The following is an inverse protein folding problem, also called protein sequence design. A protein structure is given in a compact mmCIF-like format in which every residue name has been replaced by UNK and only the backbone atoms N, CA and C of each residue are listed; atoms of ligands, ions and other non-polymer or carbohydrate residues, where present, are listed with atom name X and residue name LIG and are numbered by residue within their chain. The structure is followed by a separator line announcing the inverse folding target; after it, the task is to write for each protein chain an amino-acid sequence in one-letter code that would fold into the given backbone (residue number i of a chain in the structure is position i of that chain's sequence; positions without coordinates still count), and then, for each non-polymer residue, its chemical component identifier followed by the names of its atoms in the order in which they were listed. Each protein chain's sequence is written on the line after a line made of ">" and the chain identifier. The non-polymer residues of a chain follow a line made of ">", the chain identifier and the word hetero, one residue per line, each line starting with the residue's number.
data_IF_118676304262
#
_entry.id   IF_118676304262
#
_cell.length_a   1.000
_cell.length_b   1.000
_cell.length_c   1.000
_cell.angle_alpha   90.00
_cell.angle_beta   90.00
_cell.angle_gamma   90.00
#
_symmetry.space_group_name_H-M   'P 1'
#
loop_
_entity.id
_entity.type
_entity.pdbx_description
1 polymer ?
#
# COMPACT_ATOMS: atom_id res chain seq x y z
N UNK A 1 6.95 -9.60 1.77
CA UNK A 1 7.04 -9.39 3.17
C UNK A 1 4.87 -8.40 3.34
N UNK A 2 5.06 -9.08 4.80
CA UNK A 2 3.21 -9.04 5.45
C UNK A 2 3.42 -8.12 6.33
N UNK A 3 2.56 -6.90 6.46
CA UNK A 3 1.97 -5.61 7.50
C UNK A 3 0.88 -5.97 7.55
N UNK A 4 0.02 -6.33 8.95
CA UNK A 4 -1.27 -6.64 8.98
C UNK A 4 -2.00 -7.38 8.36
N UNK A 5 -1.62 -8.42 8.07
CA UNK A 5 -2.28 -9.45 6.92
C UNK A 5 -2.44 -8.99 5.47
N UNK A 6 -1.85 -7.61 4.92
CA UNK A 6 -1.20 -7.11 3.72
C UNK A 6 -0.01 -7.58 3.54
N UNK A 7 -0.15 -8.35 1.90
CA UNK A 7 1.06 -8.66 1.30
C UNK A 7 1.49 -7.31 0.78
N UNK A 8 2.94 -7.67 0.69
CA UNK A 8 3.81 -6.14 0.06
C UNK A 8 4.78 -6.33 -0.46
N UNK A 9 5.46 -5.78 -1.34
CA UNK A 9 7.17 -5.71 -2.00
C UNK A 9 7.44 -4.67 -2.04
N UNK A 10 8.75 -4.49 -1.87
CA UNK A 10 9.49 -3.15 -2.35
C UNK A 10 10.87 -3.52 -2.68
N UNK A 11 10.63 -3.11 -3.89
CA UNK A 11 12.41 -3.29 -4.49
C UNK A 11 13.25 -2.02 -5.01
N UNK A 12 14.56 -2.04 -4.88
CA UNK A 12 15.39 -0.82 -5.31
C UNK A 12 15.05 -0.77 -6.88
N UNK A 13 14.83 0.27 -7.49
CA UNK A 13 15.05 0.01 -9.15
C UNK A 13 16.42 1.34 -9.35
N UNK A 14 16.30 2.06 -8.70
CA UNK A 14 18.15 2.72 -8.53
C UNK A 14 18.17 3.41 -7.38
N UNK A 15 19.84 3.68 -7.19
CA UNK A 15 19.94 4.29 -6.16
C UNK A 15 19.26 5.18 -5.22
N UNK A 16 18.28 5.03 -3.99
CA UNK A 16 17.59 6.21 -3.56
C UNK A 16 16.01 6.11 -3.60
N UNK A 17 15.44 4.99 -5.09
CA UNK A 17 14.06 5.00 -5.32
C UNK A 17 13.63 3.69 -5.43
N UNK A 18 12.49 3.54 -5.19
CA UNK A 18 12.31 1.75 -4.61
C UNK A 18 10.76 2.00 -5.49
N UNK A 19 10.43 1.09 -5.89
CA UNK A 19 9.13 0.61 -6.34
C UNK A 19 8.59 -0.42 -5.23
N UNK A 20 6.96 -0.32 -4.91
CA UNK A 20 5.91 -1.19 -3.95
C UNK A 20 5.05 -1.71 -4.58
N UNK A 21 4.32 -2.69 -4.30
CA UNK A 21 3.10 -2.83 -4.21
C UNK A 21 2.67 -3.83 -3.27
N UNK A 22 1.34 -3.64 -3.40
CA UNK A 22 0.23 -4.03 -2.00
C UNK A 22 -0.73 -4.39 -2.76
N UNK A 23 -1.79 -4.96 -2.10
CA UNK A 23 -2.91 -5.36 -2.40
C UNK A 23 -4.03 -6.10 -1.14
N UNK A 24 -4.79 -4.83 -1.40
CA UNK A 24 -6.09 -5.36 -0.05
C UNK A 24 -7.56 -5.50 -0.77
N UNK A 25 -8.52 -6.75 -0.42
CA UNK A 25 -8.99 -7.25 -1.08
C UNK A 25 -8.80 -7.46 -2.94
N UNK A 26 -9.48 -6.77 -3.31
CA UNK A 26 -9.44 -6.72 -5.26
C UNK A 26 -8.88 -5.81 -5.39
N UNK A 27 -8.05 -4.30 -4.74
CA UNK A 27 -7.20 -3.33 -5.53
C UNK A 27 -6.08 -3.76 -4.96
N UNK A 28 -5.23 -3.35 -5.98
CA UNK A 28 -3.92 -3.25 -6.29
C UNK A 28 -3.51 -2.43 -6.28
N UNK A 29 -2.16 -1.95 -5.35
CA UNK A 29 -2.12 -0.26 -5.20
C UNK A 29 -0.29 -0.44 -5.69
N UNK A 30 0.15 0.39 -6.26
CA UNK A 30 1.63 0.11 -6.39
C UNK A 30 2.32 1.67 -6.71
N UNK A 31 3.30 2.20 -6.32
CA UNK A 31 3.80 3.10 -6.79
C UNK A 31 5.81 3.15 -6.71
N UNK A 32 6.10 4.57 -6.50
CA UNK A 32 7.72 4.96 -5.78
C UNK A 32 7.78 5.40 -4.87
N UNK A 33 8.87 5.30 -4.19
CA UNK A 33 8.94 6.27 -3.43
C UNK A 33 10.63 5.92 -2.95
N UNK A 34 10.83 7.59 -2.95
CA UNK A 34 12.58 7.78 -2.71
C UNK A 34 12.99 7.94 -1.51
N UNK A 35 14.00 7.00 -1.07
CA UNK A 35 14.54 6.53 0.32
C UNK A 35 16.02 6.16 0.12
N UNK A 36 16.90 6.59 0.92
CA UNK A 36 18.26 6.78 1.07
C UNK A 36 18.47 5.46 1.67
N UNK A 37 17.55 4.77 2.78
CA UNK A 37 18.16 3.89 3.47
C UNK A 37 16.43 3.18 3.48
N UNK A 38 16.84 1.78 3.29
CA UNK A 38 15.88 -0.05 2.83
C UNK A 38 15.14 0.28 3.88
N UNK A 39 15.13 0.34 5.38
CA UNK A 39 14.39 0.44 6.26
C UNK A 39 13.17 1.79 6.34
N UNK A 40 13.16 3.02 5.68
CA UNK A 40 13.01 4.02 5.44
C UNK A 40 11.64 4.18 4.34
N UNK A 41 12.03 3.11 3.13
CA UNK A 41 11.47 2.91 2.05
C UNK A 41 10.44 1.97 2.54
N UNK A 42 10.66 0.85 2.99
CA UNK A 42 9.97 -0.15 3.90
C UNK A 42 8.56 0.05 4.72
N UNK A 43 9.12 1.56 5.80
CA UNK A 43 8.53 2.11 6.70
C UNK A 43 7.62 3.24 5.85
N UNK A 44 7.31 3.56 4.50
CA UNK A 44 6.51 4.17 4.21
C UNK A 44 5.61 3.27 2.92
N UNK A 45 5.82 2.56 3.03
CA UNK A 45 5.32 1.41 2.31
C UNK A 45 4.03 1.36 3.70
N UNK A 46 4.69 0.54 4.82
CA UNK A 46 3.60 -0.03 5.63
C UNK A 46 2.71 1.17 6.35
N UNK A 47 3.40 2.64 6.39
CA UNK A 47 2.29 3.80 6.74
C UNK A 47 1.45 3.72 5.45
N UNK A 48 1.45 3.84 4.28
CA UNK A 48 0.64 3.66 2.86
C UNK A 48 -0.59 2.59 3.12
N UNK A 49 0.00 1.55 3.58
CA UNK A 49 -0.84 0.25 3.81
C UNK A 49 -2.05 0.51 5.13
N UNK A 50 -1.33 1.15 6.43
CA UNK A 50 -1.95 1.68 7.32
C UNK A 50 -3.02 2.65 7.52
N UNK A 51 -2.87 3.70 6.24
CA UNK A 51 -3.91 4.59 5.62
C UNK A 51 -4.95 4.01 4.97
N UNK A 52 -4.30 3.02 4.20
CA UNK A 52 -5.34 2.26 3.20
C UNK A 52 -6.18 1.25 4.10
N UNK A 53 -5.96 0.61 5.18
CA UNK A 53 -6.68 -0.30 5.88
C UNK A 53 -7.27 0.52 6.67
N UNK A 54 -7.03 1.97 6.99
CA UNK A 54 -7.64 2.89 8.22
C UNK A 54 -9.03 3.22 7.37
N UNK A 55 -8.98 4.07 5.84
CA UNK A 55 -10.04 4.55 5.19
C UNK A 55 -11.01 3.20 5.09
N UNK A 56 -10.73 1.96 5.16
CA UNK A 56 -11.38 0.98 4.66
C UNK A 56 -12.38 0.57 5.73
N UNK A 57 -11.78 0.77 7.15
CA UNK A 57 -12.62 0.82 8.61
C UNK A 57 -13.42 2.16 8.82
N UNK A 58 -12.79 3.33 8.48
CA UNK A 58 -13.66 4.45 8.39
C UNK A 58 -14.77 4.97 7.78
N UNK A 59 -14.77 4.18 6.76
CA UNK A 59 -15.95 4.20 5.97
C UNK A 59 -16.24 2.86 4.70
N UNK A 60 -17.25 2.58 5.41
CA UNK A 60 -18.84 2.27 4.74
C UNK A 60 -19.77 2.56 5.16
N UNK A 61 -21.14 3.39 4.79
CA UNK A 61 -21.52 3.08 3.51
C UNK A 61 -21.33 3.84 2.78
N UNK A 62 -20.58 3.85 1.50
CA UNK A 62 -21.25 4.49 -0.03
C UNK A 62 -21.71 2.88 -0.96
N UNK A 63 -23.20 2.96 -0.48
CA UNK A 63 -23.76 2.06 -1.59
C UNK A 63 -23.45 1.92 -2.93
N UNK A 64 -22.73 0.38 -3.51
CA UNK A 64 -22.46 0.25 -5.12
C UNK A 64 -23.79 0.14 -5.18
N UNK A 65 -24.27 0.35 -5.89
CA UNK A 65 -26.10 0.51 -6.05
C UNK A 65 -25.76 -0.35 -7.30
N UNK A 66 -26.92 -1.32 -7.17
CA UNK A 66 -27.15 -2.42 -8.27
C UNK A 66 -27.86 -1.18 -9.48
N UNK A 67 -26.88 -1.66 -10.69
CA UNK A 67 -27.37 -1.07 -11.64
C UNK A 67 -26.29 -1.88 -12.93
N UNK A 68 -27.08 -2.54 -13.88
CA UNK A 68 -27.72 -2.58 -14.66
C UNK A 68 -27.90 -4.28 -14.90
#
# INVERSE_FOLDING_TARGET
>A
MIHKGVEFSVTQVTAGVWKWRFQIGDRVYTGKTEAKLDLLAIRRVQLRIDRELNNLGLGRPRGQSDQD
#
